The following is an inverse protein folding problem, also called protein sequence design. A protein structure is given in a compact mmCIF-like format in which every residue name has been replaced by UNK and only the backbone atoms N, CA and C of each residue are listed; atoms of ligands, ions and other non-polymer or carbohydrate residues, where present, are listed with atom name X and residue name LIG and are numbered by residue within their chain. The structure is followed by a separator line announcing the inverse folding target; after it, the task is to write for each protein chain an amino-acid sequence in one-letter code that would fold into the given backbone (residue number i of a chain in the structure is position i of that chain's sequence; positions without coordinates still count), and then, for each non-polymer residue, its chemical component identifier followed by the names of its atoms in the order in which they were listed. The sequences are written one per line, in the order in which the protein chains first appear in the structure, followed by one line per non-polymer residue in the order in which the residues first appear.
data_IF_432826669230
#
_entry.id   IF_432826669230
#
_cell.length_a   1.000
_cell.length_b   1.000
_cell.length_c   1.000
_cell.angle_alpha   90.00
_cell.angle_beta   90.00
_cell.angle_gamma   90.00
#
_symmetry.space_group_name_H-M   'P 1'
#
loop_
_entity.id
_entity.type
_entity.pdbx_description
1 polymer ?
#
# COMPACT_ATOMS: atom_id res chain seq x y z
N UNK A 1 17.68 -26.77 -6.17
CA UNK A 1 17.42 -27.78 -6.99
C UNK A 1 16.20 -28.52 -6.30
N UNK A 2 15.70 -28.88 -7.52
CA UNK A 2 14.53 -29.67 -7.05
C UNK A 2 14.51 -30.78 -7.25
N UNK A 3 13.91 -31.42 -5.61
CA UNK A 3 14.32 -32.73 -4.93
C UNK A 3 12.67 -33.55 -5.19
N UNK A 4 11.96 -33.12 -5.69
CA UNK A 4 10.86 -33.57 -5.97
C UNK A 4 10.88 -34.98 -6.98
N UNK A 5 11.80 -35.24 -8.02
CA UNK A 5 11.43 -36.54 -8.48
C UNK A 5 12.44 -37.68 -7.61
N UNK A 6 13.21 -37.46 -6.88
CA UNK A 6 13.72 -38.20 -5.58
C UNK A 6 12.63 -38.74 -4.67
N UNK A 7 11.94 -37.75 -3.93
CA UNK A 7 10.86 -37.78 -3.26
C UNK A 7 9.64 -38.82 -3.81
N UNK A 8 9.04 -38.59 -5.03
CA UNK A 8 8.20 -39.17 -5.73
C UNK A 8 8.94 -40.49 -5.90
N UNK A 9 9.89 -40.99 -6.15
CA UNK A 9 10.66 -42.14 -5.84
C UNK A 9 9.92 -42.62 -4.61
N UNK A 10 10.50 -42.25 -3.27
CA UNK A 10 10.17 -42.67 -2.11
C UNK A 10 8.72 -42.97 -1.78
N UNK A 11 8.10 -41.78 -2.69
CA UNK A 11 6.85 -42.27 -2.20
C UNK A 11 6.08 -43.18 -2.41
N UNK A 12 6.45 -43.57 -3.99
CA UNK A 12 6.29 -44.84 -5.15
C UNK A 12 6.47 -46.04 -4.03
N UNK A 13 7.56 -45.95 -3.70
CA UNK A 13 8.52 -47.37 -2.81
C UNK A 13 7.37 -47.54 -1.71
N UNK A 14 7.16 -46.94 -0.97
CA UNK A 14 5.54 -46.68 0.17
C UNK A 14 4.67 -46.56 -0.01
N UNK A 15 3.97 -47.16 -1.48
CA UNK A 15 2.50 -46.68 -2.06
C UNK A 15 1.67 -45.57 -1.37
N UNK A 16 2.32 -44.42 -1.79
CA UNK A 16 2.48 -43.28 -1.14
C UNK A 16 1.82 -42.53 -2.41
N UNK A 17 0.84 -41.70 -2.74
CA UNK A 17 0.80 -41.23 -3.36
C UNK A 17 1.44 -39.80 -4.00
N UNK A 18 1.75 -39.85 -5.26
CA UNK A 18 3.00 -38.82 -6.03
C UNK A 18 2.61 -37.76 -5.85
N UNK A 19 3.56 -36.71 -5.52
CA UNK A 19 3.72 -35.47 -5.40
C UNK A 19 3.59 -34.64 -6.99
N UNK A 20 2.32 -34.59 -7.50
CA UNK A 20 2.51 -33.68 -8.52
C UNK A 20 2.64 -32.19 -8.46
N UNK A 21 3.34 -31.54 -8.81
CA UNK A 21 3.16 -29.75 -9.03
C UNK A 21 2.00 -29.36 -9.03
N UNK A 22 1.38 -28.65 -8.17
CA UNK A 22 -0.01 -28.57 -8.12
C UNK A 22 0.06 -26.93 -8.89
N UNK A 23 -0.29 -27.25 -10.29
CA UNK A 23 -0.12 -25.89 -11.03
C UNK A 23 -1.67 -25.13 -10.36
N UNK A 24 -1.56 -23.63 -9.42
CA UNK A 24 -2.57 -22.67 -9.10
C UNK A 24 -2.41 -21.91 -10.17
N UNK A 25 -4.14 -22.74 -10.64
CA UNK A 25 -5.33 -22.00 -11.88
C UNK A 25 -6.04 -21.01 -10.95
N UNK A 26 -5.81 -20.30 -11.71
CA UNK A 26 -6.62 -18.76 -11.46
C UNK A 26 -8.04 -18.82 -11.16
N UNK A 27 -8.52 -19.66 -12.25
CA UNK A 27 -9.81 -20.07 -11.84
C UNK A 27 -10.32 -21.12 -10.59
N UNK A 28 -9.18 -21.94 -10.15
CA UNK A 28 -9.48 -22.62 -8.82
C UNK A 28 -9.06 -21.42 -7.69
N UNK A 29 -8.64 -20.38 -7.54
CA UNK A 29 -8.47 -18.97 -6.88
C UNK A 29 -9.74 -19.01 -6.40
N UNK A 30 -9.88 -18.37 -5.05
CA UNK A 30 -11.10 -17.56 -4.35
C UNK A 30 -11.22 -16.14 -4.69
N UNK A 31 -12.51 -15.57 -4.68
CA UNK A 31 -13.15 -14.42 -5.49
C UNK A 31 -12.50 -13.30 -4.93
N UNK A 32 -11.70 -13.28 -3.96
CA UNK A 32 -11.37 -12.58 -3.27
C UNK A 32 -9.58 -12.47 -3.78
N UNK A 33 -8.92 -13.26 -3.99
CA UNK A 33 -7.64 -13.08 -4.60
C UNK A 33 -7.67 -13.26 -6.25
N UNK A 34 -8.90 -13.35 -6.84
CA UNK A 34 -9.03 -12.90 -8.10
C UNK A 34 -9.13 -11.41 -8.35
N UNK A 35 -9.95 -10.75 -7.38
CA UNK A 35 -10.50 -9.19 -7.31
C UNK A 35 -8.63 -8.52 -6.72
N UNK A 36 -7.91 -9.34 -5.58
CA UNK A 36 -6.71 -8.47 -5.22
C UNK A 36 -5.59 -8.25 -6.27
N UNK A 37 -5.52 -9.86 -7.50
CA UNK A 37 -4.43 -10.05 -8.36
C UNK A 37 -4.69 -8.73 -9.53
N UNK A 38 -6.39 -8.81 -9.63
CA UNK A 38 -6.85 -7.66 -10.79
C UNK A 38 -6.64 -6.13 -10.04
N UNK A 39 -6.61 -5.84 -9.02
CA UNK A 39 -6.08 -4.85 -8.68
C UNK A 39 -4.84 -4.38 -8.46
N UNK A 40 -3.76 -5.52 -8.01
CA UNK A 40 -2.55 -5.85 -8.58
C UNK A 40 -2.04 -5.39 -9.56
N UNK A 41 -2.55 -5.60 -10.66
CA UNK A 41 -2.09 -5.67 -12.16
C UNK A 41 -2.44 -3.57 -12.57
N UNK A 42 -3.48 -3.30 -11.83
CA UNK A 42 -3.75 -2.20 -11.90
C UNK A 42 -2.96 -0.85 -11.55
N UNK A 43 -2.40 -1.44 -10.49
CA UNK A 43 -1.53 -0.47 -9.92
C UNK A 43 0.15 -0.87 -10.60
N UNK A 44 0.20 -1.97 -10.68
CA UNK A 44 1.36 -2.07 -11.70
C UNK A 44 1.50 -1.46 -12.99
N UNK A 45 0.27 -1.72 -14.10
CA UNK A 45 0.22 -0.68 -14.97
C UNK A 45 0.58 0.51 -15.00
N UNK A 46 -0.29 1.24 -13.82
CA UNK A 46 0.09 2.39 -13.30
C UNK A 46 1.62 2.99 -13.43
N UNK A 47 2.13 2.14 -12.29
CA UNK A 47 3.32 2.43 -11.97
C UNK A 47 3.99 2.48 -12.79
N UNK A 48 4.25 1.03 -14.37
CA UNK A 48 4.93 1.45 -15.10
C UNK A 48 4.48 2.57 -16.56
N UNK A 49 3.29 3.02 -16.65
CA UNK A 49 2.75 3.74 -17.44
C UNK A 49 3.55 5.73 -16.74
N UNK A 50 3.19 5.74 -15.45
CA UNK A 50 4.06 6.87 -14.69
C UNK A 50 5.80 6.56 -14.95
N UNK A 51 5.96 5.64 -14.80
CA UNK A 51 8.16 5.20 -15.48
C UNK A 51 7.85 5.98 -16.36
N UNK A 52 7.38 5.59 -17.70
CA UNK A 52 7.27 5.38 -18.74
C UNK A 52 7.49 7.27 -19.22
N UNK A 53 6.21 7.98 -19.10
CA UNK A 53 6.10 8.96 -18.89
C UNK A 53 6.95 10.05 -17.96
N UNK A 54 7.48 9.71 -17.52
CA UNK A 54 8.31 10.42 -16.20
C UNK A 54 9.19 11.28 -16.98
N UNK A 55 10.26 10.76 -17.82
CA UNK A 55 11.46 11.41 -18.23
C UNK A 55 10.49 12.21 -19.28
N UNK A 56 9.53 12.15 -20.10
CA UNK A 56 8.77 12.96 -20.88
C UNK A 56 7.95 13.84 -20.66
N UNK A 57 7.46 13.71 -19.06
CA UNK A 57 6.58 14.70 -18.44
C UNK A 57 7.60 15.75 -17.80
N UNK A 58 8.82 15.48 -17.05
CA UNK A 58 9.55 16.58 -16.65
C UNK A 58 10.49 16.88 -17.90
N UNK A 59 10.71 16.66 -19.11
CA UNK A 59 11.51 17.51 -20.14
C UNK A 59 10.63 18.81 -20.59
N UNK A 60 11.63 19.99 -19.74
CA UNK A 60 11.10 21.26 -19.97
C UNK A 60 11.40 21.89 -21.64
N UNK A 61 12.28 20.76 -22.21
CA UNK A 61 13.32 21.11 -23.21
C UNK A 61 12.04 21.56 -24.69
N UNK A 62 11.81 22.47 -25.20
CA UNK A 62 11.52 22.23 -26.55
C UNK A 62 11.59 21.41 -27.44
N UNK A 63 10.94 20.88 -28.43
CA UNK A 63 11.68 20.00 -29.67
C UNK A 63 12.36 20.28 -30.12
N UNK A 64 14.03 20.01 -29.97
CA UNK A 64 15.03 20.57 -31.04
C UNK A 64 14.16 20.09 -32.46
N UNK A 65 14.31 20.88 -33.69
CA UNK A 65 13.85 20.02 -34.83
C UNK A 65 15.13 19.67 -35.43
N UNK A 66 15.66 18.21 -35.38
CA UNK A 66 16.88 18.05 -35.52
C UNK A 66 16.29 17.75 -37.13
N UNK A 67 17.61 17.98 -37.83
CA UNK A 67 17.85 17.47 -38.92
C UNK A 67 17.94 16.09 -39.15
N UNK A 68 16.53 15.48 -39.92
CA UNK A 68 16.43 14.10 -40.32
C UNK A 68 17.96 13.36 -40.77
N UNK A 69 18.56 12.61 -39.83
CA UNK A 69 19.46 11.91 -40.67
C UNK A 69 18.98 10.45 -40.59
N UNK A 70 18.86 10.22 -42.16
CA UNK A 70 18.15 8.79 -41.98
C UNK A 70 19.60 7.66 -41.85
N UNK A 71 18.80 6.98 -40.89
CA UNK A 71 19.21 5.61 -40.58
C UNK A 71 19.62 5.47 -38.67
N UNK A 72 18.88 5.85 -38.09
CA UNK A 72 19.15 5.86 -36.69
C UNK A 72 17.72 5.74 -36.36
N UNK A 73 17.30 4.34 -36.13
CA UNK A 73 16.00 3.66 -35.43
C UNK A 73 16.24 3.94 -33.74
N UNK A 74 16.84 5.17 -32.81
CA UNK A 74 16.48 5.67 -32.07
C UNK A 74 15.22 6.14 -31.57
N UNK A 75 14.34 5.48 -31.21
CA UNK A 75 13.23 6.16 -30.61
C UNK A 75 13.09 7.39 -30.43
N UNK A 76 12.52 8.05 -30.78
CA UNK A 76 12.42 9.78 -30.39
C UNK A 76 11.77 9.64 -29.51
N UNK A 77 12.78 10.54 -28.62
CA UNK A 77 12.28 11.05 -27.04
C UNK A 77 10.66 11.64 -27.12
N UNK A 78 9.19 11.12 -26.91
CA UNK A 78 8.09 11.76 -27.21
C UNK A 78 8.18 13.33 -25.99
N UNK A 79 7.91 13.95 -26.67
CA UNK A 79 7.63 15.27 -25.79
C UNK A 79 5.98 15.36 -25.77
N UNK A 80 6.09 15.10 -24.07
CA UNK A 80 4.87 15.85 -23.18
C UNK A 80 4.41 17.21 -23.56
N UNK A 81 2.80 17.70 -24.37
CA UNK A 81 3.26 19.05 -23.88
C UNK A 81 2.23 19.29 -22.99
N UNK A 82 1.97 20.97 -22.70
CA UNK A 82 1.17 20.63 -21.25
C UNK A 82 0.22 20.35 -21.16
N UNK A 83 -0.81 20.20 -22.10
CA UNK A 83 -2.04 19.71 -21.72
C UNK A 83 -1.83 18.22 -21.87
N UNK A 84 -0.73 17.43 -22.13
CA UNK A 84 -0.63 16.49 -22.38
C UNK A 84 -0.23 15.86 -20.62
N UNK A 85 0.65 16.67 -20.37
CA UNK A 85 1.29 16.99 -18.96
C UNK A 85 -0.43 16.50 -17.46
N UNK A 86 -1.06 17.70 -18.17
CA UNK A 86 -1.80 17.89 -17.20
C UNK A 86 -3.46 16.32 -17.33
N UNK A 87 -3.38 15.69 -18.39
CA UNK A 87 -3.95 14.79 -18.91
C UNK A 87 -3.45 13.48 -17.64
N UNK A 88 -2.42 13.16 -17.97
CA UNK A 88 -1.32 12.27 -16.79
C UNK A 88 -1.87 12.56 -15.71
N UNK A 89 -1.76 13.87 -15.28
CA UNK A 89 -2.27 14.23 -13.56
C UNK A 89 -3.02 13.79 -13.50
N UNK A 90 -4.25 14.08 -14.06
CA UNK A 90 -5.47 14.22 -13.94
C UNK A 90 -5.97 12.72 -13.98
N UNK A 91 -5.87 11.42 -14.95
CA UNK A 91 -5.73 9.75 -15.05
C UNK A 91 -5.11 9.71 -13.96
N UNK A 92 -3.97 9.58 -13.49
CA UNK A 92 -3.23 9.40 -12.46
C UNK A 92 -4.12 9.56 -11.06
N UNK A 93 -4.46 10.70 -10.71
CA UNK A 93 -5.15 10.91 -10.03
C UNK A 93 -6.55 9.90 -9.70
N UNK A 94 -7.33 10.01 -10.46
CA UNK A 94 -8.23 9.24 -11.05
C UNK A 94 -8.25 7.97 -10.76
N UNK A 95 -7.03 7.13 -11.16
CA UNK A 95 -6.98 5.91 -11.05
C UNK A 95 -6.52 5.92 -9.46
N UNK A 96 -5.52 6.33 -8.96
CA UNK A 96 -5.23 6.81 -7.72
C UNK A 96 -6.64 6.02 -6.59
N UNK A 97 -7.08 7.33 -6.94
CA UNK A 97 -8.68 7.19 -6.20
C UNK A 97 -9.27 5.87 -6.44
N UNK A 98 -9.47 5.35 -7.71
CA UNK A 98 -10.49 4.03 -7.94
C UNK A 98 -9.73 2.84 -7.53
N UNK A 99 -8.25 2.60 -7.53
CA UNK A 99 -7.31 2.01 -6.66
C UNK A 99 -7.50 1.92 -5.41
N UNK A 100 -8.11 2.94 -4.23
CA UNK A 100 -8.02 3.07 -3.44
C UNK A 100 -9.51 2.78 -2.63
N UNK A 101 -10.44 3.05 -3.64
CA UNK A 101 -12.10 2.82 -3.22
C UNK A 101 -12.11 0.98 -3.25
N UNK A 102 -11.17 0.49 -4.80
CA UNK A 102 -11.51 -0.84 -4.82
C UNK A 102 -10.75 -1.85 -3.39
N UNK A 103 -9.42 -0.65 -3.39
CA UNK A 103 -8.90 -1.87 -2.14
C UNK A 103 -10.19 -2.01 -0.51
N UNK A 104 -10.56 -0.77 -0.64
CA UNK A 104 -11.51 -0.09 1.01
C UNK A 104 -12.72 -1.02 0.53
N UNK A 105 -13.27 -1.49 -0.47
CA UNK A 105 -14.13 -2.12 -0.91
C UNK A 105 -14.11 -3.87 -0.77
N UNK A 106 -12.93 -4.48 -1.12
CA UNK A 106 -12.16 -5.44 -0.82
C UNK A 106 -12.14 -5.41 0.72
N UNK A 107 -11.29 -4.23 1.38
CA UNK A 107 -11.24 -4.67 2.86
C UNK A 107 -13.01 -4.65 3.42
N UNK A 108 -13.49 -4.25 3.15
CA UNK A 108 -15.32 -4.53 4.11
C UNK A 108 -15.89 -5.79 3.03
N UNK A 109 -15.44 -6.20 2.27
CA UNK A 109 -16.45 -7.28 1.69
C UNK A 109 -15.15 -8.56 2.95
N UNK A 110 -13.91 -8.38 3.17
CA UNK A 110 -13.11 -9.65 4.08
C UNK A 110 -13.91 -9.14 5.46
N UNK A 111 -14.13 -7.97 5.87
CA UNK A 111 -14.85 -7.43 7.32
C UNK A 111 -15.78 -8.09 7.21
N UNK A 112 -16.56 -8.29 5.94
CA UNK A 112 -18.39 -8.65 6.41
C UNK A 112 -18.13 -10.31 6.63
N UNK A 113 -17.11 -11.39 5.64
CA UNK A 113 -16.56 -12.50 5.77
C UNK A 113 -15.91 -13.18 6.81
N UNK A 114 -15.21 -12.23 7.55
CA UNK A 114 -14.81 -12.08 9.20
C UNK A 114 -15.83 -12.61 9.92
N UNK A 115 -16.94 -11.51 10.29
CA UNK A 115 -18.38 -11.58 10.71
C UNK A 115 -19.19 -12.68 10.85
N UNK A 116 -19.45 -12.67 9.25
CA UNK A 116 -20.41 -14.27 9.14
C UNK A 116 -19.60 -15.48 9.75
N UNK A 117 -18.41 -15.60 9.23
CA UNK A 117 -17.34 -16.94 9.53
C UNK A 117 -17.48 -16.99 10.65
N UNK A 118 -17.01 -16.07 12.14
CA UNK A 118 -17.07 -16.19 13.21
C UNK A 118 -18.15 -16.66 13.93
N UNK A 119 -19.21 -15.99 13.34
CA UNK A 119 -21.10 -16.21 13.40
C UNK A 119 -21.49 -17.33 13.64
N UNK A 120 -20.90 -18.20 12.68
CA UNK A 120 -21.16 -19.43 11.46
C UNK A 120 -20.74 -20.43 12.67
N UNK A 121 -19.13 -20.06 12.98
CA UNK A 121 -18.47 -20.82 14.01
C UNK A 121 -18.94 -20.98 15.37
N UNK A 122 -19.25 -19.91 15.62
CA UNK A 122 -20.06 -19.85 17.18
C UNK A 122 -21.21 -20.59 17.31
N UNK A 123 -22.01 -20.38 16.38
CA UNK A 123 -23.30 -21.33 16.04
C UNK A 123 -23.27 -22.76 15.84
N UNK A 124 -21.90 -22.93 15.22
CA UNK A 124 -21.93 -24.70 14.94
C UNK A 124 -21.99 -25.31 15.86
N UNK A 125 -20.74 -24.47 16.94
CA UNK A 125 -20.10 -25.13 17.90
C UNK A 125 -20.68 -24.85 19.45
N UNK A 126 -21.52 -23.89 19.66
CA UNK A 126 -22.35 -23.18 20.56
C UNK A 126 -24.10 -24.22 20.70
N UNK A 127 -23.74 -24.88 19.67
CA UNK A 127 -25.11 -25.57 19.75
C UNK A 127 -24.94 -27.07 20.07
N UNK A 128 -24.02 -27.46 20.67
CA UNK A 128 -23.56 -29.21 20.38
C UNK A 128 -22.77 -29.39 22.07
N UNK A 129 -23.05 -27.96 23.01
CA UNK A 129 -22.61 -27.75 24.51
C UNK A 129 -23.20 -26.83 25.44
N UNK A 130 -23.62 -26.03 24.51
CA UNK A 130 -24.21 -24.99 25.11
C UNK A 130 -24.73 -24.71 26.70
N UNK A 131 -25.45 -25.78 27.14
CA UNK A 131 -26.40 -26.01 28.03
C UNK A 131 -25.70 -27.57 29.15
N UNK A 132 -25.67 -28.58 28.36
CA UNK A 132 -24.98 -29.62 29.19
C UNK A 132 -23.65 -29.79 29.27
N UNK A 133 -22.75 -29.15 29.04
CA UNK A 133 -21.47 -28.56 28.82
C UNK A 133 -20.58 -28.44 30.03
N UNK A 134 -21.62 -27.41 30.08
CA UNK A 134 -21.03 -25.59 31.36
C UNK A 134 -21.02 -26.62 32.77
N UNK A 135 -22.06 -27.22 32.99
CA UNK A 135 -22.24 -27.59 34.37
C UNK A 135 -21.46 -28.93 34.40
N UNK A 136 -21.53 -29.80 33.64
CA UNK A 136 -20.33 -31.05 33.75
C UNK A 136 -18.48 -30.41 34.22
N UNK A 137 -18.14 -29.44 33.47
CA UNK A 137 -17.18 -28.66 33.52
C UNK A 137 -17.05 -27.80 35.22
N UNK A 138 -17.84 -27.85 36.06
CA UNK A 138 -17.64 -27.13 36.95
C UNK A 138 -17.79 -25.62 37.30
N UNK A 139 -18.88 -24.86 36.40
CA UNK A 139 -18.57 -23.49 36.52
C UNK A 139 -19.92 -23.25 37.79
N UNK A 140 -20.63 -24.19 38.55
CA UNK A 140 -21.03 -23.55 39.36
C UNK A 140 -20.71 -23.36 40.77
N UNK A 141 -19.30 -23.10 40.90
CA UNK A 141 -18.41 -22.93 42.16
C UNK A 141 -17.19 -22.01 41.78
N UNK A 142 -17.61 -20.98 41.83
CA UNK A 142 -16.47 -19.79 41.54
C UNK A 142 -15.17 -19.98 41.17
N UNK A 143 -14.77 -19.53 40.25
CA UNK A 143 -13.59 -18.73 40.00
C UNK A 143 -13.15 -18.81 38.16
N UNK A 144 -12.82 -17.55 37.73
CA UNK A 144 -12.89 -17.32 36.28
C UNK A 144 -11.80 -18.04 35.99
N UNK A 145 -11.80 -19.17 35.34
CA UNK A 145 -11.22 -19.81 34.32
C UNK A 145 -11.70 -19.72 33.21
N UNK A 146 -10.63 -19.35 32.22
CA UNK A 146 -10.38 -18.90 30.74
C UNK A 146 -11.72 -19.91 29.97
N UNK A 147 -12.46 -19.29 29.15
CA UNK A 147 -13.22 -19.40 28.22
C UNK A 147 -12.72 -20.79 27.36
N UNK A 148 -12.09 -21.24 27.65
CA UNK A 148 -11.05 -22.35 26.55
C UNK A 148 -11.36 -23.52 26.91
N UNK A 149 -11.29 -24.27 27.76
CA UNK A 149 -11.24 -25.13 28.35
C UNK A 149 -12.46 -25.93 28.02
N UNK A 150 -13.68 -25.45 27.75
CA UNK A 150 -14.79 -26.00 27.05
C UNK A 150 -14.64 -26.31 25.59
N UNK A 151 -14.10 -26.09 24.64
CA UNK A 151 -14.04 -26.05 23.27
C UNK A 151 -14.22 -26.88 23.01
N UNK A 152 -14.54 -27.62 21.78
CA UNK A 152 -14.20 -28.74 20.96
C UNK A 152 -12.52 -28.93 20.46
N UNK A 153 -12.17 -30.04 19.98
CA UNK A 153 -10.75 -29.64 19.52
C UNK A 153 -11.06 -29.39 18.29
N UNK A 154 -12.29 -29.74 17.59
CA UNK A 154 -12.95 -29.42 15.76
C UNK A 154 -13.48 -27.75 16.20
N UNK A 155 -13.94 -27.14 17.15
CA UNK A 155 -14.01 -25.75 16.92
C UNK A 155 -12.43 -24.75 16.92
N UNK A 156 -11.71 -25.58 17.88
CA UNK A 156 -10.08 -24.86 17.83
C UNK A 156 -9.23 -24.88 16.59
N UNK A 157 -9.65 -26.32 15.48
CA UNK A 157 -9.33 -26.11 14.40
C UNK A 157 -9.84 -25.40 13.48
N UNK A 158 -10.98 -25.27 13.44
CA UNK A 158 -11.81 -24.49 12.52
C UNK A 158 -11.63 -22.68 13.14
N UNK A 159 -11.57 -22.44 14.15
CA UNK A 159 -11.18 -21.16 14.68
C UNK A 159 -9.79 -20.40 14.02
N UNK A 160 -8.82 -21.94 14.34
CA UNK A 160 -7.33 -21.62 13.69
C UNK A 160 -7.37 -21.35 12.32
N UNK A 161 -7.86 -22.62 11.72
CA UNK A 161 -8.05 -22.20 10.42
C UNK A 161 -8.58 -20.78 9.74
N UNK A 162 -9.69 -20.04 10.54
CA UNK A 162 -10.45 -19.09 10.22
C UNK A 162 -9.29 -18.42 10.12
N UNK A 163 -8.66 -17.81 11.52
CA UNK A 163 -7.57 -16.84 11.61
C UNK A 163 -6.17 -16.83 10.54
N UNK A 164 -5.78 -17.79 10.56
CA UNK A 164 -4.77 -18.24 9.20
C UNK A 164 -5.18 -17.46 8.21
N UNK A 165 -6.63 -18.03 7.70
CA UNK A 165 -6.70 -17.29 6.38
C UNK A 165 -7.16 -15.53 6.49
N UNK A 166 -7.86 -15.19 7.65
CA UNK A 166 -7.98 -13.60 7.98
C UNK A 166 -6.38 -13.15 7.92
N UNK A 167 -5.71 -13.69 8.74
CA UNK A 167 -4.21 -13.22 8.62
C UNK A 167 -3.40 -12.84 7.10
N UNK A 168 -3.26 -13.31 6.19
CA UNK A 168 -3.23 -13.75 5.07
C UNK A 168 -4.05 -12.87 3.87
N UNK A 169 -4.96 -12.91 4.10
CA UNK A 169 -5.92 -12.03 3.63
C UNK A 169 -5.36 -10.61 4.09
N UNK A 170 -5.44 -10.11 5.30
CA UNK A 170 -5.12 -9.01 5.85
C UNK A 170 -3.05 -8.58 5.53
N UNK A 171 -2.33 -9.16 5.32
CA UNK A 171 -1.11 -9.51 4.59
C UNK A 171 -1.45 -8.87 3.04
N UNK A 172 -2.47 -9.28 2.46
CA UNK A 172 -2.52 -8.91 0.98
C UNK A 172 -3.34 -7.76 1.06
N UNK A 173 -4.22 -7.28 1.52
CA UNK A 173 -4.53 -5.84 1.47
C UNK A 173 -3.63 -5.11 1.95
N UNK A 174 -3.22 -5.27 2.98
CA UNK A 174 -1.42 -4.64 3.40
C UNK A 174 -0.97 -4.61 2.04
N UNK A 175 0.04 -5.41 1.47
CA UNK A 175 0.68 -5.19 0.43
C UNK A 175 -0.32 -4.26 -0.49
N UNK A 176 -1.47 -4.41 -1.57
CA UNK A 176 -2.02 -3.99 -2.44
C UNK A 176 -2.05 -2.31 -1.74
N UNK A 177 -1.92 -1.87 -0.36
CA UNK A 177 -1.63 -0.53 0.09
C UNK A 177 -0.68 0.09 -0.29
N UNK A 178 0.70 -0.85 0.20
CA UNK A 178 2.17 -0.37 0.03
C UNK A 178 2.46 0.12 -1.24
N UNK A 179 1.97 -0.84 -2.67
CA UNK A 179 2.01 -0.68 -3.16
C UNK A 179 1.14 0.52 -4.18
N UNK A 180 0.21 0.95 -4.08
CA UNK A 180 -0.93 2.25 -4.01
C UNK A 180 0.10 3.28 -3.52
N UNK A 181 0.72 2.76 -1.85
CA UNK A 181 1.42 4.62 -1.53
C UNK A 181 2.51 4.60 -2.54
N UNK A 182 3.03 3.80 -2.92
CA UNK A 182 4.54 3.72 -3.89
C UNK A 182 4.12 4.39 -4.77
N UNK A 183 3.08 4.30 -5.88
CA UNK A 183 2.59 4.77 -6.89
C UNK A 183 2.25 6.16 -6.53
N UNK A 184 1.47 6.55 -5.26
CA UNK A 184 1.46 7.91 -5.23
C UNK A 184 2.50 8.81 -4.57
N UNK A 185 3.86 8.03 -4.12
CA UNK A 185 4.41 8.83 -4.27
C UNK A 185 5.70 9.11 -5.32
N UNK A 186 5.56 8.64 -6.27
CA UNK A 186 6.15 8.73 -7.86
C UNK A 186 5.33 9.30 -8.30
N UNK A 187 4.18 9.80 -8.44
CA UNK A 187 3.29 10.62 -8.92
C UNK A 187 3.76 12.36 -8.23
N UNK A 188 3.57 12.17 -6.33
CA UNK A 188 3.72 13.43 -6.10
C UNK A 188 5.48 14.13 -6.64
N UNK A 189 6.12 12.63 -6.18
CA UNK A 189 7.45 13.47 -6.96
C UNK A 189 7.79 13.92 -7.87
N UNK A 190 7.22 13.57 -8.99
CA UNK A 190 7.43 14.02 -10.65
C UNK A 190 5.86 15.50 -10.83
N UNK A 191 5.28 15.36 -10.14
CA UNK A 191 4.43 16.98 -9.77
C UNK A 191 5.04 18.05 -8.77
N UNK A 192 5.90 17.45 -7.78
CA UNK A 192 6.66 18.55 -6.83
C UNK A 192 7.97 18.98 -8.15
N UNK A 193 8.26 18.39 -8.07
CA UNK A 193 9.71 18.54 -9.48
C UNK A 193 9.11 19.85 -10.59
N UNK A 194 7.82 19.27 -10.92
CA UNK A 194 7.31 20.02 -12.07
C UNK A 194 6.94 21.32 -11.98
N UNK A 195 6.07 21.28 -10.22
CA UNK A 195 5.86 22.70 -9.77
C UNK A 195 7.28 23.48 -9.55
N UNK A 196 8.35 23.00 -8.61
CA UNK A 196 9.26 23.82 -8.94
C UNK A 196 9.77 24.33 -9.84
N UNK A 197 9.96 23.71 -10.81
CA UNK A 197 10.40 24.13 -12.11
C UNK A 197 9.79 25.15 -13.15
N UNK A 198 8.31 25.23 -12.87
CA UNK A 198 7.42 26.26 -12.99
C UNK A 198 8.08 27.37 -12.32
N UNK A 199 7.93 27.20 -10.92
CA UNK A 199 8.28 28.47 -9.92
C UNK A 199 9.89 29.18 -10.73
N UNK A 200 10.32 28.37 -10.64
CA UNK A 200 12.22 28.85 -11.16
C UNK A 200 11.63 29.26 -12.49
N UNK A 201 10.98 28.55 -13.46
CA UNK A 201 10.84 29.35 -14.90
C UNK A 201 10.62 30.96 -14.54
N UNK A 202 9.29 31.25 -13.59
CA UNK A 202 9.06 32.31 -13.45
C UNK A 202 9.98 33.45 -13.02
N UNK A 203 10.31 32.76 -11.63
CA UNK A 203 11.56 33.51 -11.14
C UNK A 203 12.43 33.97 -12.28
N UNK A 204 12.84 32.90 -13.76
CA UNK A 204 13.96 33.65 -14.22
C UNK A 204 13.19 34.52 -15.27
N UNK A 205 11.98 34.56 -16.28
CA UNK A 205 11.78 35.07 -16.31
C UNK A 205 11.40 36.75 -16.28
N UNK A 206 11.60 36.75 -14.93
CA UNK A 206 11.27 38.15 -14.25
C UNK A 206 12.45 38.65 -13.93
N UNK A 207 13.42 38.01 -13.89
CA UNK A 207 14.65 38.54 -13.34
C UNK A 207 15.26 38.48 -15.19
N UNK A 208 14.85 38.04 -15.97
CA UNK A 208 15.08 38.32 -17.32
C UNK A 208 14.61 39.66 -18.04
N UNK A 209 13.26 39.59 -17.47
CA UNK A 209 12.61 41.08 -17.75
C UNK A 209 13.20 41.91 -17.22
N UNK A 210 14.12 42.18 -16.10
CA UNK A 210 14.81 43.36 -15.90
C UNK A 210 14.18 43.98 -13.91
N UNK A 211 13.39 42.76 -13.71
CA UNK A 211 12.65 42.91 -12.24
C UNK A 211 14.12 42.93 -11.15
N UNK A 212 14.93 42.78 -11.02
CA UNK A 212 15.93 43.18 -10.71
C UNK A 212 15.78 44.63 -9.67
N UNK A 213 15.67 45.08 -10.35
CA UNK A 213 15.54 46.79 -10.25
C UNK A 213 13.67 47.79 -9.79
N UNK A 214 12.84 46.71 -10.34
CA UNK A 214 11.88 47.52 -10.49
C UNK A 214 10.09 47.19 -9.59
N UNK A 215 10.86 46.39 -8.73
CA UNK A 215 9.92 45.90 -7.23
C UNK A 215 10.29 45.42 -5.53
N UNK A 216 11.13 47.01 -5.28
CA UNK A 216 11.68 46.91 -3.90
C UNK A 216 10.89 46.08 -2.82
N UNK A 217 9.84 45.84 -3.04
CA UNK A 217 8.75 45.50 -1.90
C UNK A 217 9.09 43.87 -1.55
N UNK A 218 9.50 43.44 -2.85
CA UNK A 218 9.20 41.85 -2.62
C UNK A 218 10.89 41.50 -2.04
N UNK A 219 11.83 42.42 -2.67
CA UNK A 219 13.08 42.27 -2.49
C UNK A 219 13.33 41.91 -0.63
N UNK A 220 12.89 42.48 -0.02
CA UNK A 220 12.91 41.80 1.36
C UNK A 220 12.96 40.39 2.23
N UNK A 221 11.63 40.06 1.28
CA UNK A 221 11.41 39.01 1.41
C UNK A 221 12.22 37.40 1.12
N UNK A 222 12.89 38.43 -0.27
CA UNK A 222 13.99 37.44 -0.86
C UNK A 222 15.15 37.31 -0.04
N UNK A 223 15.85 38.49 0.47
CA UNK A 223 17.19 38.66 1.17
C UNK A 223 17.18 37.94 2.33
N UNK A 224 15.86 37.81 3.61
CA UNK A 224 15.83 37.37 4.69
C UNK A 224 16.02 35.78 4.33
N UNK A 225 15.69 34.94 3.00
CA UNK A 225 16.32 33.73 2.81
C UNK A 225 17.08 33.30 2.20
N UNK A 226 17.95 34.30 1.57
CA UNK A 226 18.96 33.92 0.75
C UNK A 226 20.19 34.25 1.95
N UNK A 227 19.97 34.70 3.05
CA UNK A 227 20.74 35.28 4.59
C UNK A 227 20.83 33.40 5.06
N UNK A 228 20.16 32.21 4.83
CA UNK A 228 20.20 30.80 5.50
C UNK A 228 21.37 29.95 4.51
N UNK A 229 21.18 30.50 3.17
CA UNK A 229 22.02 30.12 2.30
C UNK A 229 23.48 30.20 2.03
N UNK A 230 23.51 31.10 1.93
CA UNK A 230 24.77 32.22 1.54
C UNK A 230 26.26 31.73 2.29
N UNK A 231 26.45 30.63 3.49
CA UNK A 231 27.80 30.65 3.81
C UNK A 231 28.99 30.53 3.66
N UNK A 232 29.04 30.33 1.92
CA UNK A 232 29.91 30.35 1.01
C UNK A 232 29.96 30.74 -0.33
N UNK A 233 30.49 31.65 -0.50
CA UNK A 233 31.69 32.19 -1.36
C UNK A 233 31.65 33.55 -1.73
N UNK A 234 33.14 33.95 -1.71
CA UNK A 234 34.29 35.26 -1.75
C UNK A 234 32.98 36.17 -2.87
N UNK A 235 33.32 37.76 -2.47
CA UNK A 235 32.89 37.95 -3.94
C UNK A 235 33.89 38.69 -5.14
N UNK A 236 33.35 38.54 -6.00
CA UNK A 236 34.38 38.72 -7.22
C UNK A 236 33.94 40.24 -7.34
N UNK A 237 35.02 41.24 -7.82
CA UNK A 237 34.67 42.62 -8.04
C UNK A 237 34.80 42.40 -9.87
N UNK A 238 33.67 43.08 -10.21
CA UNK A 238 33.57 43.32 -11.81
C UNK A 238 32.92 44.74 -11.52
N UNK A 239 34.03 45.87 -11.79
CA UNK A 239 33.45 47.14 -11.80
C UNK A 239 32.45 47.72 -13.04
N UNK A 240 31.25 48.65 -12.43
CA UNK A 240 30.83 49.47 -13.48
C UNK A 240 31.90 51.04 -13.26
N UNK A 241 32.31 51.50 -14.52
CA UNK A 241 32.50 52.64 -14.77
C UNK A 241 31.22 53.90 -13.92
N UNK A 242 31.79 55.02 -13.15
CA UNK A 242 31.01 56.05 -12.86
C UNK A 242 30.30 56.73 -13.86
N UNK A 243 28.99 56.95 -13.47
CA UNK A 243 27.79 57.48 -14.36
C UNK A 243 27.77 59.21 -14.22
N UNK A 244 28.06 59.60 -15.24
CA UNK A 244 28.14 61.40 -14.83
C UNK A 244 26.72 61.51 -15.28
N UNK A 245 26.26 62.63 -14.02
CA UNK A 245 24.90 63.08 -14.53
C UNK A 245 24.30 63.41 -15.53
N UNK A 246 23.51 62.52 -16.35
CA UNK A 246 22.23 63.37 -16.93
C UNK A 246 21.24 62.71 -16.57
N UNK A 247 20.05 63.17 -16.32
CA UNK A 247 18.79 63.10 -16.44
C UNK A 247 18.09 62.84 -17.77
N UNK A 248 18.60 61.39 -17.86
CA UNK A 248 18.12 60.66 -19.42
C UNK A 248 17.03 60.82 -19.36
N UNK A 249 15.50 61.00 -19.74
CA UNK A 249 14.39 61.37 -19.80
C UNK A 249 13.83 60.06 -20.99
N UNK A 250 13.34 58.78 -20.93
CA UNK A 250 12.90 57.66 -22.16
C UNK A 250 11.64 58.89 -22.46
N UNK A 251 11.26 58.96 -21.98
CA UNK A 251 10.08 59.72 -22.63
C UNK A 251 10.17 60.41 -23.73
N UNK A 252 11.05 61.41 -24.14
CA UNK A 252 11.50 62.13 -25.10
C UNK A 252 11.99 61.51 -26.64
N UNK A 253 12.69 60.43 -26.59
CA UNK A 253 12.95 59.34 -27.49
C UNK A 253 12.73 58.65 -27.52
N UNK A 254 11.13 58.23 -27.14
CA UNK A 254 10.21 57.12 -27.65
C UNK A 254 9.00 57.25 -28.59
N UNK A 255 9.10 57.08 -29.69
CA UNK A 255 7.72 57.11 -30.81
C UNK A 255 6.96 55.98 -30.02
N UNK A 256 5.63 57.68 -30.37
CA UNK A 256 4.69 56.77 -30.27
C UNK A 256 4.00 55.39 -30.30
N UNK A 257 4.51 54.89 -31.68
CA UNK A 257 4.55 52.75 -31.82
C UNK A 257 5.45 52.54 -30.90
N UNK A 258 6.39 52.75 -30.59
CA UNK A 258 7.48 51.83 -29.29
C UNK A 258 6.64 52.39 -28.27
N UNK A 259 5.47 53.21 -27.33
CA UNK A 259 4.94 53.22 -26.60
C UNK A 259 3.68 52.32 -26.32
N UNK A 260 3.45 52.30 -27.42
CA UNK A 260 2.15 51.24 -27.89
C UNK A 260 2.28 50.04 -27.84
N UNK A 261 3.65 49.60 -28.66
CA UNK A 261 4.56 48.53 -28.10
C UNK A 261 4.83 47.76 -26.83
N UNK A 262 5.25 48.82 -26.20
CA UNK A 262 5.48 48.62 -24.65
C UNK A 262 4.53 48.55 -23.77
N UNK A 263 3.41 49.01 -23.95
CA UNK A 263 2.14 48.95 -23.33
C UNK A 263 1.56 47.58 -23.56
N UNK A 264 1.47 47.35 -24.72
CA UNK A 264 1.29 45.93 -25.68
C UNK A 264 1.99 44.94 -24.70
N UNK A 265 2.89 45.19 -24.67
CA UNK A 265 4.27 44.21 -24.51
C UNK A 265 3.76 43.95 -22.35
N UNK A 266 3.50 44.92 -21.86
CA UNK A 266 3.15 45.03 -20.38
C UNK A 266 1.97 44.78 -20.13
N UNK A 267 1.22 44.74 -20.90
CA UNK A 267 -0.16 43.94 -20.53
C UNK A 267 -0.31 42.09 -21.17
N UNK A 268 0.71 41.76 -22.23
CA UNK A 268 1.15 40.29 -22.45
C UNK A 268 1.40 39.77 -21.32
N UNK A 269 2.54 40.38 -20.93
CA UNK A 269 3.21 39.82 -19.78
C UNK A 269 2.58 39.81 -18.67
N UNK A 270 1.96 40.73 -18.30
CA UNK A 270 0.61 40.57 -16.93
C UNK A 270 0.02 39.38 -17.22
N UNK A 271 -1.00 38.98 -18.54
CA UNK A 271 -2.30 38.31 -18.83
C UNK A 271 -1.04 37.03 -18.70
N UNK A 272 0.45 36.70 -19.32
CA UNK A 272 1.16 35.37 -18.58
C UNK A 272 1.15 35.22 -17.66
N UNK A 273 1.40 36.02 -16.74
CA UNK A 273 1.73 35.84 -15.37
C UNK A 273 0.62 35.32 -14.33
N UNK A 274 -0.65 36.02 -14.93
CA UNK A 274 -2.19 35.86 -14.25
C UNK A 274 -2.25 34.15 -14.63
N UNK A 275 -2.20 34.10 -15.84
CA UNK A 275 -2.29 32.67 -16.01
C UNK A 275 -1.31 31.78 -15.80
N UNK A 276 -0.36 32.45 -15.64
CA UNK A 276 0.86 31.25 -14.82
C UNK A 276 0.56 30.81 -13.45
N UNK A 277 0.39 31.95 -12.63
CA UNK A 277 0.43 32.03 -11.13
C UNK A 277 -1.48 30.82 -11.01
N UNK A 278 -2.25 31.19 -11.85
CA UNK A 278 -3.42 30.02 -11.89
C UNK A 278 -3.25 28.53 -12.36
N UNK A 279 -2.31 28.46 -12.80
CA UNK A 279 -1.52 26.91 -12.97
C UNK A 279 -0.80 26.48 -11.96
N UNK A 280 -0.09 27.32 -11.53
CA UNK A 280 0.83 27.10 -10.28
C UNK A 280 -0.15 26.34 -9.16
N UNK A 281 -0.96 27.70 -8.78
CA UNK A 281 -2.14 27.76 -7.73
C UNK A 281 -3.23 25.96 -7.81
N UNK A 282 -3.46 25.64 -9.04
CA UNK A 282 -3.76 24.61 -9.28
C UNK A 282 -3.17 23.26 -9.32
N UNK A 283 -1.76 23.63 -9.89
CA UNK A 283 -0.71 22.21 -9.35
C UNK A 283 -0.69 22.33 -7.88
N UNK A 284 -0.71 23.04 -7.42
CA UNK A 284 -0.52 23.33 -5.67
C UNK A 284 -2.25 22.52 -4.77
N UNK A 285 -2.82 22.63 -5.33
CA UNK A 285 -3.84 22.11 -5.05
C UNK A 285 -3.96 20.71 -5.15
N UNK A 286 -4.06 20.23 -6.56
CA UNK A 286 -3.81 18.71 -6.46
C UNK A 286 -2.59 18.13 -5.97
N UNK A 287 -1.66 19.25 -5.56
CA UNK A 287 -0.28 18.18 -4.84
C UNK A 287 -0.93 17.76 -3.54
N UNK A 288 -1.67 18.69 -2.88
CA UNK A 288 -2.46 19.06 -1.48
C UNK A 288 -3.33 18.09 -1.28
N UNK A 289 -3.81 17.73 -2.52
CA UNK A 289 -5.41 16.41 -2.74
C UNK A 289 -4.76 15.13 -2.33
N UNK A 290 -3.40 15.04 -2.93
CA UNK A 290 -2.56 13.82 -3.11
C UNK A 290 -1.84 13.81 -1.85
N UNK A 291 -1.34 14.80 -1.61
CA UNK A 291 -0.70 14.64 0.09
C UNK A 291 -1.36 14.37 0.77
N UNK A 292 -3.01 14.44 0.86
CA UNK A 292 -4.05 14.19 1.89
C UNK A 292 -4.38 12.50 1.59
N UNK A 293 -4.57 12.56 0.29
CA UNK A 293 -4.88 10.96 0.30
C UNK A 293 -3.41 9.87 0.82
N UNK A 294 -2.37 10.54 0.37
CA UNK A 294 -0.91 9.68 0.61
C UNK A 294 -0.78 9.41 1.87
N UNK A 295 -1.58 10.47 3.25
CA UNK A 295 -1.54 10.75 4.67
C UNK A 295 -1.95 9.85 5.27
N UNK A 296 -3.33 9.80 4.69
CA UNK A 296 -4.70 9.06 4.54
C UNK A 296 -4.28 7.45 4.84
N UNK A 297 -3.80 7.22 3.46
CA UNK A 297 -2.53 5.63 3.12
C UNK A 297 -2.34 5.69 4.12
N UNK A 298 -0.82 5.86 4.59
CA UNK A 298 0.13 6.11 5.12
C UNK A 298 -0.33 5.51 7.04
N UNK A 299 -1.44 6.63 7.36
CA UNK A 299 -2.11 6.29 8.63
C UNK A 299 -2.53 5.01 8.75
N UNK A 300 -3.46 4.89 7.25
CA UNK A 300 -4.31 3.34 7.63
C UNK A 300 -3.07 2.15 7.28
N UNK A 301 -2.02 2.54 6.87
CA UNK A 301 -0.82 1.41 6.69
C UNK A 301 0.01 1.19 8.18
N UNK A 302 0.04 2.43 8.95
CA UNK A 302 0.52 2.35 10.45
C UNK A 302 -0.61 1.55 11.40
N UNK A 303 -2.11 1.73 11.26
CA UNK A 303 -3.09 1.25 11.68
C UNK A 303 -2.97 -0.43 11.85
N UNK A 304 -2.86 -0.96 10.29
CA UNK A 304 -2.62 -2.05 10.16
C UNK A 304 -1.65 -2.80 10.00
N UNK A 305 -0.70 -2.10 10.40
CA UNK A 305 1.01 -3.17 10.49
C UNK A 305 0.94 -3.54 11.96
N UNK A 306 0.15 -2.33 12.99
CA UNK A 306 0.08 -3.12 13.96
C UNK A 306 -0.99 -3.93 14.65
N UNK A 307 -1.71 -4.22 13.77
CA UNK A 307 -2.98 -5.04 13.85
C UNK A 307 -2.28 -6.36 13.62
N UNK A 308 -1.71 -6.28 12.33
CA UNK A 308 -1.12 -7.59 11.52
C UNK A 308 0.20 -7.93 12.55
N UNK A 309 0.80 -7.55 13.16
CA UNK A 309 1.92 -7.92 14.43
C UNK A 309 1.35 -8.21 15.46
N UNK A 310 0.09 -7.85 16.07
CA UNK A 310 -0.48 -8.41 16.83
C UNK A 310 -1.38 -10.00 16.61
N UNK A 311 -1.40 -9.93 15.17
CA UNK A 311 -2.16 -11.49 14.75
C UNK A 311 -0.90 -12.24 14.70
N UNK A 312 0.07 -11.92 14.09
CA UNK A 312 1.33 -13.00 13.82
C UNK A 312 1.75 -13.88 15.52
N UNK A 313 1.68 -12.26 16.83
CA UNK A 313 2.14 -13.03 17.78
C UNK A 313 0.74 -14.02 18.16
N UNK A 314 -0.35 -13.78 17.97
CA UNK A 314 -1.50 -14.59 17.87
C UNK A 314 -1.27 -15.91 17.47
N UNK A 315 -1.12 -15.93 16.06
CA UNK A 315 -0.89 -17.14 15.25
C UNK A 315 0.18 -18.08 15.54
N UNK A 316 1.37 -17.32 16.26
CA UNK A 316 2.52 -18.52 16.55
C UNK A 316 1.95 -18.96 17.92
N UNK A 317 1.37 -18.54 19.11
CA UNK A 317 0.59 -18.84 20.31
C UNK A 317 -0.46 -19.95 19.83
N UNK A 318 -1.18 -19.82 19.20
CA UNK A 318 -2.30 -21.05 18.57
C UNK A 318 -1.59 -22.26 18.44
N UNK A 319 -0.66 -21.95 17.24
CA UNK A 319 -0.12 -22.88 16.24
C UNK A 319 0.75 -23.70 17.54
N UNK A 320 1.48 -23.19 18.87
CA UNK A 320 1.68 -24.62 19.10
C UNK A 320 0.75 -24.88 20.57
N UNK A 321 -0.68 -24.12 20.60
CA UNK A 321 -1.65 -24.84 21.77
C UNK A 321 -2.33 -25.97 20.80
N UNK A 322 -2.44 -25.49 19.63
CA UNK A 322 -3.42 -26.55 18.06
C UNK A 322 -2.17 -28.31 18.60
N UNK A 323 -1.19 -27.86 18.43
CA UNK A 323 0.17 -28.32 18.19
C UNK A 323 0.29 -29.99 19.36
N UNK A 324 -0.32 -29.08 20.41
CA UNK A 324 -0.20 -29.45 22.04
C UNK A 324 -1.44 -30.34 22.01
N UNK A 325 -2.73 -29.54 21.95
CA UNK A 325 -4.03 -30.50 22.06
C UNK A 325 -3.99 -31.53 20.82
N UNK A 326 -3.48 -31.66 19.96
CA UNK A 326 -3.70 -32.81 18.90
C UNK A 326 -2.96 -34.06 19.45
N UNK A 327 -1.56 -33.45 20.12
CA UNK A 327 -0.91 -34.38 20.74
C UNK A 327 -1.62 -35.01 21.60
N UNK A 328 -2.45 -34.34 22.53
CA UNK A 328 -3.16 -34.70 24.11
C UNK A 328 -4.33 -35.84 23.49
N UNK A 329 -5.08 -35.05 22.36
CA UNK A 329 -6.03 -36.05 22.04
C UNK A 329 -5.59 -37.43 20.76
N UNK A 330 -4.17 -37.70 20.51
CA UNK A 330 -3.33 -38.90 20.21
C UNK A 330 -3.42 -39.86 21.62
N UNK A 331 -3.11 -38.74 22.42
CA UNK A 331 -2.89 -39.66 23.81
C UNK A 331 -4.15 -39.97 24.70
N UNK A 332 -4.79 -39.54 24.42
CA UNK A 332 -6.00 -39.76 25.17
C UNK A 332 -6.54 -40.82 24.00
N UNK A 333 -6.65 -40.90 22.62
CA UNK A 333 -7.32 -41.88 22.20
C UNK A 333 -6.30 -43.28 22.51
N UNK A 334 -4.91 -43.21 23.10
CA UNK A 334 -4.47 -44.49 23.32
C UNK A 334 -4.24 -45.02 24.71
N UNK A 335 -5.10 -43.86 25.27
CA UNK A 335 -5.44 -44.37 26.78
C UNK A 335 -6.86 -45.44 26.76
N UNK A 336 -6.35 -46.89 27.03
CA UNK A 336 -7.24 -47.58 27.08
C UNK A 336 -8.58 -47.18 28.15
N UNK A 337 -9.77 -47.47 27.36
CA UNK A 337 -11.03 -47.16 28.36
C UNK A 337 -11.01 -47.57 29.58
N UNK A 338 -11.07 -46.65 30.72
CA UNK A 338 -11.27 -47.08 31.97
C UNK A 338 -12.67 -47.73 32.26
N UNK A 339 -14.05 -47.72 31.24
CA UNK A 339 -14.82 -48.46 31.20
C UNK A 339 -14.61 -50.09 30.68
N UNK A 340 -13.39 -50.44 29.95
CA UNK A 340 -13.16 -51.41 29.41
C UNK A 340 -12.50 -52.27 30.62
N UNK A 341 -11.61 -51.93 31.33
CA UNK A 341 -10.50 -52.01 32.50
C UNK A 341 -11.79 -52.68 33.54
N UNK A 342 -13.09 -51.56 33.76
CA UNK A 342 -14.10 -51.77 34.93
C UNK A 342 -15.12 -53.51 34.32
N UNK A 343 -15.14 -53.28 33.14
CA UNK A 343 -15.26 -54.62 32.34
C UNK A 343 -15.21 -55.81 32.62
N UNK A 344 -13.71 -56.01 32.34
CA UNK A 344 -13.02 -57.29 32.32
C UNK A 344 -12.59 -57.39 33.75
N UNK A 345 -12.14 -56.42 34.98
CA UNK A 345 -12.71 -56.81 36.23
C UNK A 345 -13.94 -57.30 36.67
N UNK A 346 -14.74 -56.96 36.38
CA UNK A 346 -15.97 -57.24 36.93
C UNK A 346 -16.23 -58.60 36.31
N UNK A 347 -16.44 -59.00 34.93
CA UNK A 347 -16.30 -60.07 34.26
C UNK A 347 -15.03 -61.09 34.87
N UNK A 348 -14.17 -61.09 35.08
CA UNK A 348 -13.25 -61.36 35.60
C UNK A 348 -13.69 -62.11 37.44
N UNK A 349 -13.94 -60.93 37.58
CA UNK A 349 -14.46 -61.45 39.53
C UNK A 349 -15.66 -62.38 39.11
N UNK A 350 -16.72 -62.31 38.43
CA UNK A 350 -17.76 -63.06 38.10
C UNK A 350 -16.99 -64.22 37.82
N UNK A 351 -16.30 -64.94 36.71
CA UNK A 351 -15.75 -65.78 36.30
C UNK A 351 -15.07 -66.62 37.65
N UNK A 352 -14.06 -65.64 38.06
CA UNK A 352 -13.54 -66.28 39.77
C UNK A 352 -15.07 -67.47 40.98
N UNK A 353 -15.48 -66.08 41.38
CA UNK A 353 -17.00 -66.46 41.82
C UNK A 353 -17.41 -68.12 41.19
N UNK A 354 -17.88 -68.30 40.04
CA UNK A 354 -18.48 -69.22 39.72
C UNK A 354 -17.02 -70.43 39.86
N UNK A 355 -15.78 -70.27 39.65
CA UNK A 355 -14.73 -71.54 39.81
C UNK A 355 -14.62 -71.76 40.93
N UNK A 356 -14.83 -70.55 42.36
CA UNK A 356 -14.61 -70.90 43.67
C UNK A 356 -16.10 -71.48 44.03
N UNK A 357 -16.93 -71.54 43.30
CA UNK A 357 -18.28 -72.32 44.03
C UNK A 357 -18.38 -73.55 43.29
N UNK A 358 -17.46 -74.08 42.34
CA UNK A 358 -17.46 -74.78 41.28
C UNK A 358 -16.69 -76.13 42.12
N UNK A 359 -15.38 -75.97 42.90
CA UNK A 359 -14.22 -76.22 43.59
C UNK A 359 -14.86 -76.63 45.18
N UNK A 360 -15.51 -75.87 45.66
CA UNK A 360 -15.87 -75.85 46.86
C UNK A 360 -17.54 -76.81 46.51
#
# INVERSE_FOLDING_TARGET
MDITPEFNELLRKRNAPIVTEKKLSLEAIDGFLKEAYRINHHITSLHNELKDVRQAYLSTAQPRKTHFRPGSNASQPRHLTDRDREEVDANAKQMLRELNASITALKDAELLRRETETAVIRKKYARGLGALGAWAAGAAAGGGASSDSGKTAEHLAAEAKARTIEQHRDEVIQSLRQGLQLCGRTQQDMMEVRLTREMEKNRSVLAKAGGGSAMPELGGFYESMSKSAAAAKRPSKSGLPPDEGGSYNPQEDLTEEQIQLFEKGNQDMLQHYNSTLDKVRTAEKSLLEIAELQTLLVGNLATQSAHIEQLVADSENITQDVGGGNKQLKKATQRPSAARYTFFASAGLCAFLILWDLII
#
